data_IF_529309562816
#
_entry.id   IF_529309562816
#
_cell.length_a   1.000
_cell.length_b   1.000
_cell.length_c   1.000
_cell.angle_alpha   90.00
_cell.angle_beta   90.00
_cell.angle_gamma   90.00
#
_symmetry.space_group_name_H-M   'P 1'
#
loop_
_entity.id
_entity.type
_entity.pdbx_description
1 polymer ?
#
# COMPACT_ATOMS: atom_id res chain seq x y z
N UNK A 1 40.45 71.07 23.15
CA UNK A 1 40.01 70.25 24.40
C UNK A 1 40.69 68.94 23.82
N UNK A 2 41.69 68.16 24.19
CA UNK A 2 41.51 66.74 23.43
C UNK A 2 40.98 65.58 23.91
N UNK A 3 40.52 64.49 23.39
CA UNK A 3 39.55 64.24 23.31
C UNK A 3 40.53 62.62 24.17
N UNK A 4 38.69 61.86 25.06
CA UNK A 4 39.04 60.76 25.37
C UNK A 4 39.28 59.42 24.53
N UNK A 5 40.81 58.84 24.81
CA UNK A 5 40.76 57.49 24.30
C UNK A 5 39.24 56.28 24.53
N UNK A 6 39.48 55.52 23.46
CA UNK A 6 38.23 54.39 23.34
C UNK A 6 38.43 53.26 24.69
N UNK A 7 37.50 53.08 25.05
CA UNK A 7 37.85 51.70 26.14
C UNK A 7 37.98 50.43 25.30
N UNK A 8 38.75 49.87 26.51
CA UNK A 8 39.54 48.47 25.99
C UNK A 8 38.54 47.19 25.47
N UNK A 9 38.46 46.74 24.47
CA UNK A 9 38.06 44.99 24.19
C UNK A 9 38.12 44.18 25.07
N UNK A 10 36.37 43.55 25.33
CA UNK A 10 36.39 41.94 26.16
C UNK A 10 37.35 41.20 26.22
N UNK A 11 37.50 40.18 27.22
CA UNK A 11 38.73 39.07 26.87
C UNK A 11 37.79 38.10 26.33
N UNK A 12 38.25 37.60 25.51
CA UNK A 12 37.94 36.62 23.91
C UNK A 12 37.30 35.01 25.20
N UNK A 13 36.27 34.63 25.03
CA UNK A 13 35.52 33.47 25.23
C UNK A 13 35.83 32.26 23.87
N UNK A 14 36.55 31.50 24.90
CA UNK A 14 36.69 30.54 23.87
C UNK A 14 35.16 29.52 23.28
N UNK A 15 34.62 29.47 22.22
CA UNK A 15 34.16 28.98 21.22
C UNK A 15 34.45 27.54 21.55
N UNK A 16 33.41 26.32 22.22
CA UNK A 16 33.83 25.32 21.42
C UNK A 16 33.58 25.41 19.53
N UNK A 17 34.60 24.39 18.97
CA UNK A 17 34.22 24.43 17.43
C UNK A 17 33.16 23.37 17.01
N UNK A 18 32.73 23.16 16.32
CA UNK A 18 31.76 21.75 16.17
C UNK A 18 33.27 20.59 15.30
N UNK A 19 32.49 19.54 16.30
CA UNK A 19 33.07 17.92 15.98
C UNK A 19 33.46 17.77 14.36
N UNK A 20 34.58 17.53 13.94
CA UNK A 20 34.92 17.28 13.07
C UNK A 20 34.19 15.68 12.86
N UNK A 21 34.28 16.01 11.40
CA UNK A 21 33.66 14.36 10.35
C UNK A 21 34.73 13.38 10.51
N UNK A 22 33.81 12.36 10.45
CA UNK A 22 34.47 11.07 10.72
C UNK A 22 35.35 10.69 9.09
N UNK A 23 36.32 10.45 9.17
CA UNK A 23 37.17 9.99 8.25
C UNK A 23 36.77 9.14 7.01
N UNK A 24 37.31 8.63 5.98
CA UNK A 24 36.80 7.44 4.95
C UNK A 24 37.95 6.04 5.38
N UNK A 25 37.15 5.16 5.14
CA UNK A 25 37.51 3.97 5.47
C UNK A 25 39.24 3.58 4.47
N UNK A 26 39.72 3.02 5.17
CA UNK A 26 41.06 3.25 4.56
C UNK A 26 40.95 1.27 3.40
N UNK A 27 41.87 1.22 2.11
CA UNK A 27 42.05 0.15 1.10
C UNK A 27 42.72 -1.33 2.12
N UNK A 28 42.91 -1.60 1.17
CA UNK A 28 43.20 -3.36 1.00
C UNK A 28 44.47 -3.72 1.11
N UNK A 29 45.37 -4.67 1.94
CA UNK A 29 46.33 -5.21 2.22
C UNK A 29 46.37 -6.53 3.33
N UNK A 30 46.58 -7.62 2.25
CA UNK A 30 46.80 -9.03 3.43
C UNK A 30 46.68 -9.93 2.34
N UNK A 31 48.28 -10.68 1.87
CA UNK A 31 48.16 -11.89 1.45
C UNK A 31 47.52 -12.64 1.49
N UNK A 32 47.91 -13.77 0.79
CA UNK A 32 47.43 -15.40 1.32
C UNK A 32 47.88 -16.35 1.75
N UNK A 33 47.95 -16.92 2.72
CA UNK A 33 49.29 -18.04 3.49
C UNK A 33 48.96 -19.41 2.84
N UNK A 34 50.35 -19.72 2.39
CA UNK A 34 50.58 -21.24 1.88
C UNK A 34 49.95 -22.76 2.27
N UNK A 35 50.37 -23.40 1.02
CA UNK A 35 49.61 -24.99 1.43
C UNK A 35 50.38 -25.91 2.09
N UNK A 36 50.28 -26.76 3.17
CA UNK A 36 51.09 -27.83 3.87
C UNK A 36 51.27 -28.80 3.05
N UNK A 37 52.54 -29.54 2.33
CA UNK A 37 52.62 -30.49 2.01
C UNK A 37 53.11 -31.49 3.26
N UNK A 38 52.87 -33.09 3.15
CA UNK A 38 53.04 -33.61 4.44
C UNK A 38 52.78 -35.06 4.53
N UNK A 39 53.61 -35.75 3.76
CA UNK A 39 53.21 -37.59 3.53
C UNK A 39 53.67 -38.62 4.72
N UNK A 40 52.72 -38.98 4.94
CA UNK A 40 53.21 -40.33 6.26
C UNK A 40 51.95 -41.50 6.24
N UNK A 41 52.23 -42.52 6.27
CA UNK A 41 52.10 -43.92 5.28
C UNK A 41 50.88 -44.80 7.14
N UNK A 42 50.07 -45.16 6.61
CA UNK A 42 49.66 -46.11 6.98
C UNK A 42 48.74 -46.47 8.19
N UNK A 43 47.58 -46.86 8.64
CA UNK A 43 46.90 -47.80 9.19
C UNK A 43 45.36 -47.90 9.65
N UNK A 44 45.12 -49.11 9.34
CA UNK A 44 43.64 -49.59 9.36
C UNK A 44 42.75 -48.99 10.04
N UNK A 45 41.70 -48.94 9.10
CA UNK A 45 40.34 -48.80 9.50
C UNK A 45 39.31 -49.56 10.41
N UNK A 46 39.05 -49.06 12.10
CA UNK A 46 38.02 -49.87 12.50
C UNK A 46 37.01 -49.98 12.00
N UNK A 47 35.93 -51.36 11.47
CA UNK A 47 34.94 -51.31 11.51
C UNK A 47 33.73 -50.34 12.39
N UNK A 48 33.39 -49.03 12.13
CA UNK A 48 32.14 -48.26 12.48
C UNK A 48 31.11 -49.83 11.77
N UNK A 49 30.01 -49.98 12.86
CA UNK A 49 28.57 -50.94 12.69
C UNK A 49 27.77 -49.87 11.68
N UNK A 50 27.16 -51.01 10.80
CA UNK A 50 25.60 -50.35 10.26
C UNK A 50 24.94 -49.52 11.34
N UNK A 51 24.81 -48.81 11.40
CA UNK A 51 23.77 -48.22 12.40
C UNK A 51 22.23 -48.59 11.24
N UNK A 52 21.21 -48.67 12.55
CA UNK A 52 19.91 -49.32 11.84
C UNK A 52 19.32 -48.53 10.74
N UNK A 53 18.95 -48.89 10.01
CA UNK A 53 17.83 -47.66 9.31
C UNK A 53 17.02 -47.33 10.06
N UNK A 54 16.84 -46.00 9.89
CA UNK A 54 16.13 -44.95 11.08
C UNK A 54 14.83 -45.02 10.24
N UNK A 55 13.71 -44.93 10.32
CA UNK A 55 12.57 -44.96 10.33
C UNK A 55 12.38 -43.65 9.30
N UNK A 56 11.81 -43.64 8.01
CA UNK A 56 11.92 -42.32 7.22
C UNK A 56 10.51 -41.73 7.60
N UNK A 57 11.33 -40.32 8.52
CA UNK A 57 9.41 -39.92 9.62
C UNK A 57 9.64 -38.56 7.97
N UNK A 58 7.93 -38.42 7.93
CA UNK A 58 7.28 -37.09 7.16
C UNK A 58 8.09 -35.89 7.62
N UNK A 59 8.65 -35.15 6.15
CA UNK A 59 9.46 -34.20 5.99
C UNK A 59 8.62 -32.89 6.35
N UNK A 60 9.92 -32.35 8.01
CA UNK A 60 8.55 -30.66 8.21
C UNK A 60 9.02 -30.00 6.87
N UNK A 61 8.45 -29.07 6.38
CA UNK A 61 8.68 -28.28 4.88
C UNK A 61 8.69 -26.98 5.72
N UNK A 62 9.80 -26.64 6.55
CA UNK A 62 10.25 -24.94 6.67
C UNK A 62 11.49 -24.39 6.10
N UNK A 63 11.21 -23.36 6.21
CA UNK A 63 12.16 -22.56 5.07
C UNK A 63 13.23 -22.35 6.06
N UNK A 64 14.65 -23.15 5.99
CA UNK A 64 15.33 -22.68 6.82
C UNK A 64 16.09 -21.30 7.15
N UNK A 65 16.55 -21.22 7.97
CA UNK A 65 17.37 -19.96 8.30
C UNK A 65 18.96 -20.69 8.47
N UNK A 66 20.04 -20.13 7.38
CA UNK A 66 20.82 -20.85 7.41
C UNK A 66 21.90 -19.55 8.31
N UNK A 67 21.96 -18.63 8.38
CA UNK A 67 22.88 -18.02 9.74
C UNK A 67 21.99 -17.16 10.42
N UNK A 68 22.34 -17.09 11.43
CA UNK A 68 21.51 -16.16 12.43
C UNK A 68 22.27 -14.75 12.03
N UNK A 69 21.27 -13.77 12.17
CA UNK A 69 22.20 -12.42 12.29
C UNK A 69 21.83 -11.46 13.34
N UNK A 70 23.00 -10.58 13.38
CA UNK A 70 23.53 -10.17 15.40
C UNK A 70 22.20 -9.59 15.80
N UNK A 71 21.78 -10.01 17.11
CA UNK A 71 20.67 -9.21 17.68
C UNK A 71 19.56 -9.95 17.36
N UNK A 72 19.60 -11.23 16.35
CA UNK A 72 18.06 -11.99 16.03
C UNK A 72 18.54 -13.12 17.40
N UNK A 73 17.20 -13.79 17.49
CA UNK A 73 16.69 -14.95 18.70
C UNK A 73 17.21 -15.87 18.54
N UNK A 74 17.66 -16.05 17.09
CA UNK A 74 18.71 -17.58 17.00
C UNK A 74 20.44 -17.24 17.15
N UNK A 75 20.64 -15.93 17.25
CA UNK A 75 22.04 -15.59 17.83
C UNK A 75 22.33 -15.07 19.19
N UNK A 76 20.94 -15.01 20.01
CA UNK A 76 20.78 -15.04 21.24
C UNK A 76 20.77 -16.57 21.84
N UNK A 77 19.46 -17.77 21.33
CA UNK A 77 19.79 -18.95 21.63
C UNK A 77 21.34 -19.88 21.05
N UNK A 78 22.12 -18.86 20.47
CA UNK A 78 23.19 -19.91 20.48
C UNK A 78 24.76 -19.21 21.40
N UNK A 79 24.27 -17.78 21.40
CA UNK A 79 25.14 -17.05 22.29
C UNK A 79 24.99 -17.99 24.15
N UNK A 80 23.91 -17.87 24.58
CA UNK A 80 23.55 -18.13 26.05
C UNK A 80 23.47 -19.96 26.10
N UNK A 81 24.05 -20.89 25.33
CA UNK A 81 24.92 -21.76 25.45
C UNK A 81 23.28 -22.93 26.86
N UNK A 82 22.65 -23.47 26.71
CA UNK A 82 21.91 -25.03 26.82
C UNK A 82 21.12 -25.61 25.50
N UNK A 83 22.29 -26.52 25.13
CA UNK A 83 21.92 -27.25 24.08
C UNK A 83 21.28 -28.65 25.06
N UNK A 84 19.94 -28.74 25.19
CA UNK A 84 19.54 -29.98 25.52
C UNK A 84 18.02 -29.45 25.96
N UNK A 85 16.87 -29.99 24.86
CA UNK A 85 15.57 -29.84 24.89
C UNK A 85 15.14 -31.24 24.61
N UNK A 86 16.71 -32.25 24.84
CA UNK A 86 15.99 -33.82 24.43
C UNK A 86 15.70 -34.90 25.14
N UNK A 87 15.27 -34.04 26.64
CA UNK A 87 14.91 -34.96 27.94
C UNK A 87 13.40 -35.16 27.88
N UNK A 88 12.65 -33.61 27.37
CA UNK A 88 11.15 -33.39 27.35
C UNK A 88 10.25 -34.15 26.00
N UNK A 89 11.18 -34.51 25.08
CA UNK A 89 10.09 -35.02 23.99
C UNK A 89 10.47 -36.61 23.88
N UNK A 90 9.74 -37.63 23.46
CA UNK A 90 10.26 -39.05 23.55
C UNK A 90 10.23 -39.38 21.82
N UNK A 91 11.37 -39.69 21.47
CA UNK A 91 11.58 -39.72 20.09
C UNK A 91 11.40 -40.54 19.65
N UNK A 92 11.16 -41.70 20.36
CA UNK A 92 10.04 -43.19 19.75
C UNK A 92 8.97 -43.19 19.95
N UNK A 93 8.29 -41.69 20.08
CA UNK A 93 6.73 -42.05 20.31
C UNK A 93 6.97 -40.54 18.48
N UNK A 94 7.63 -40.03 18.56
CA UNK A 94 7.49 -39.15 17.56
C UNK A 94 8.20 -39.69 16.36
N UNK A 95 8.67 -40.83 16.56
CA UNK A 95 9.17 -41.70 15.39
C UNK A 95 8.12 -42.76 15.12
N UNK A 96 7.41 -43.23 15.86
CA UNK A 96 6.34 -43.73 15.64
C UNK A 96 5.00 -43.26 15.20
N UNK A 97 4.17 -41.84 15.94
CA UNK A 97 3.41 -41.06 15.02
C UNK A 97 3.75 -40.35 13.63
N UNK A 98 5.05 -39.95 13.61
CA UNK A 98 5.42 -39.64 11.85
C UNK A 98 5.91 -40.41 11.47
N UNK A 99 6.37 -41.66 11.56
CA UNK A 99 6.94 -42.30 10.38
C UNK A 99 5.98 -42.33 9.24
N UNK A 100 6.70 -42.07 7.60
CA UNK A 100 6.50 -42.40 6.37
C UNK A 100 5.80 -43.69 6.65
N UNK A 101 4.88 -44.23 5.98
CA UNK A 101 3.94 -45.66 6.15
C UNK A 101 4.73 -45.76 4.70
N UNK A 102 6.02 -46.68 4.85
CA UNK A 102 6.65 -47.52 3.32
C UNK A 102 5.66 -48.82 3.91
N UNK A 103 4.36 -48.90 2.47
CA UNK A 103 4.48 -50.12 2.49
C UNK A 103 5.18 -51.23 2.28
N UNK A 104 5.51 -52.09 3.24
CA UNK A 104 6.00 -53.35 2.83
C UNK A 104 5.58 -54.41 1.98
N UNK A 105 6.26 -54.88 1.26
CA UNK A 105 6.15 -56.12 0.41
C UNK A 105 5.55 -57.32 1.45
N UNK A 106 4.34 -57.92 1.01
CA UNK A 106 3.60 -59.02 1.91
C UNK A 106 4.76 -60.34 1.57
N UNK A 107 5.27 -60.89 2.26
CA UNK A 107 6.06 -61.87 1.99
C UNK A 107 5.14 -63.06 2.98
N UNK A 108 4.71 -63.93 2.18
CA UNK A 108 3.98 -65.09 2.42
C UNK A 108 3.28 -65.72 4.01
N UNK A 109 2.85 -66.48 4.40
CA UNK A 109 2.41 -67.43 5.44
C UNK A 109 1.01 -67.35 5.98
N UNK A 110 0.06 -67.63 5.49
CA UNK A 110 -0.96 -68.73 6.35
C UNK A 110 -2.30 -68.44 7.02
N UNK A 111 -3.43 -69.17 5.92
CA UNK A 111 -4.43 -69.83 6.19
C UNK A 111 -5.85 -68.87 6.54
N UNK A 112 -6.68 -69.15 5.67
CA UNK A 112 -8.28 -69.14 5.58
C UNK A 112 -9.17 -68.39 6.00
N UNK A 113 -10.10 -68.06 4.80
CA UNK A 113 -11.31 -67.21 5.26
C UNK A 113 -11.91 -66.09 4.05
N UNK A 114 -12.66 -67.11 2.95
CA UNK A 114 -13.37 -66.57 2.51
C UNK A 114 -13.96 -65.09 2.22
N UNK A 115 -13.99 -64.56 1.66
CA UNK A 115 -15.12 -63.33 0.48
C UNK A 115 -14.18 -62.48 -0.12
N UNK A 116 -14.64 -62.53 -1.42
CA UNK A 116 -14.29 -62.02 -2.81
C UNK A 116 -15.02 -60.42 -2.98
N UNK A 117 -13.81 -59.64 -3.04
CA UNK A 117 -14.53 -58.19 -3.69
C UNK A 117 -13.53 -57.90 -4.32
N UNK A 118 -13.53 -58.05 -5.49
CA UNK A 118 -13.10 -57.24 -7.25
C UNK A 118 -11.93 -56.80 -6.78
N UNK A 119 -10.82 -57.21 -7.16
CA UNK A 119 -9.62 -56.05 -8.22
C UNK A 119 -9.65 -55.16 -8.98
N UNK A 120 -9.71 -53.98 -8.62
CA UNK A 120 -9.62 -52.71 -9.99
C UNK A 120 -8.50 -52.03 -9.47
N UNK A 121 -7.55 -52.94 -9.68
CA UNK A 121 -5.92 -52.18 -9.49
C UNK A 121 -5.63 -50.91 -10.25
N UNK A 122 -6.42 -49.86 -10.01
CA UNK A 122 -5.33 -48.31 -10.56
C UNK A 122 -4.21 -48.77 -10.63
N UNK A 123 -2.77 -48.53 -11.93
CA UNK A 123 -1.44 -48.63 -11.16
C UNK A 123 -1.58 -47.53 -10.24
N UNK A 124 -0.79 -48.04 -9.53
CA UNK A 124 -0.37 -46.87 -8.48
C UNK A 124 0.54 -45.48 -9.67
N UNK A 125 0.09 -45.04 -8.98
CA UNK A 125 0.90 -43.66 -9.79
C UNK A 125 1.76 -43.05 -8.87
N UNK A 126 2.83 -42.83 -9.37
CA UNK A 126 4.14 -42.25 -8.70
C UNK A 126 3.54 -40.85 -8.41
N UNK A 127 3.86 -40.30 -7.32
CA UNK A 127 3.56 -39.60 -6.47
C UNK A 127 5.16 -38.87 -6.13
N UNK A 128 5.26 -37.31 -6.51
CA UNK A 128 6.74 -37.00 -6.20
C UNK A 128 6.46 -35.69 -5.42
N UNK A 129 5.49 -35.08 -5.77
CA UNK A 129 5.25 -33.98 -4.85
C UNK A 129 4.06 -34.23 -3.76
N UNK A 130 4.08 -32.92 -3.19
CA UNK A 130 3.55 -33.45 -1.54
C UNK A 130 2.07 -33.35 -1.61
N UNK A 131 1.30 -34.57 -0.79
CA UNK A 131 0.06 -34.91 -1.21
C UNK A 131 -0.72 -33.41 -1.21
N UNK A 132 -0.66 -32.91 0.25
CA UNK A 132 -1.63 -31.65 0.20
C UNK A 132 -1.24 -30.63 -1.04
N UNK A 133 0.14 -30.19 -1.50
CA UNK A 133 0.39 -29.84 -2.29
C UNK A 133 -0.64 -29.97 -4.17
N UNK A 134 -0.49 -31.53 -3.88
CA UNK A 134 -0.98 -31.99 -5.14
C UNK A 134 -2.30 -32.14 -5.18
N UNK A 135 -3.12 -32.48 -3.95
CA UNK A 135 -4.72 -32.27 -4.06
C UNK A 135 -5.31 -31.25 -4.11
N UNK A 136 -4.24 -30.19 -3.53
CA UNK A 136 -5.09 -28.80 -3.90
C UNK A 136 -4.60 -28.10 -5.27
N UNK A 137 -3.33 -28.58 -5.56
CA UNK A 137 -3.51 -28.28 -7.67
C UNK A 137 -4.73 -28.81 -8.63
N UNK A 138 -5.03 -30.47 -7.80
CA UNK A 138 -5.82 -30.99 -8.74
C UNK A 138 -7.23 -30.46 -8.15
N UNK A 139 -7.91 -30.29 -6.96
CA UNK A 139 -8.84 -29.63 -6.65
C UNK A 139 -9.11 -28.37 -7.96
N UNK A 140 -7.56 -27.70 -7.91
CA UNK A 140 -8.06 -26.44 -8.68
C UNK A 140 -8.20 -26.66 -10.47
N UNK A 141 -7.52 -28.03 -11.07
CA UNK A 141 -7.55 -28.01 -12.09
C UNK A 141 -9.05 -28.56 -12.52
N UNK A 142 -9.61 -29.08 -11.17
CA UNK A 142 -11.71 -29.30 -11.93
C UNK A 142 -12.16 -28.14 -11.83
N UNK A 143 -11.81 -27.00 -11.64
CA UNK A 143 -12.53 -25.37 -11.44
C UNK A 143 -12.01 -25.11 -12.84
N UNK A 144 -10.89 -25.42 -13.40
CA UNK A 144 -10.71 -24.87 -14.80
C UNK A 144 -11.37 -25.77 -16.14
N UNK A 145 -12.15 -24.82 -17.01
CA UNK A 145 -13.27 -25.67 -17.83
C UNK A 145 -12.53 -25.62 -19.39
N UNK A 146 -10.86 -25.48 -19.46
CA UNK A 146 -10.27 -25.17 -20.80
C UNK A 146 -9.01 -25.66 -20.23
N UNK A 147 -8.84 -26.64 -21.59
CA UNK A 147 -7.31 -27.65 -21.68
C UNK A 147 -6.31 -26.54 -21.39
N UNK A 148 -5.31 -26.85 -20.88
CA UNK A 148 -3.72 -26.46 -20.75
C UNK A 148 -3.23 -26.17 -21.59
N UNK A 149 -3.57 -26.98 -22.67
CA UNK A 149 -2.67 -26.59 -24.17
C UNK A 149 -3.46 -25.02 -24.57
N UNK A 150 -4.46 -24.95 -23.80
CA UNK A 150 -5.56 -23.61 -24.76
C UNK A 150 -5.07 -22.43 -23.62
N UNK A 151 -5.20 -22.97 -22.48
CA UNK A 151 -4.69 -21.58 -22.22
C UNK A 151 -3.22 -21.04 -21.50
N UNK A 152 -2.31 -22.33 -22.24
CA UNK A 152 -0.95 -22.08 -22.03
C UNK A 152 -0.52 -21.16 -23.72
N UNK A 153 -1.62 -21.61 -24.53
CA UNK A 153 -1.27 -20.83 -25.37
C UNK A 153 -2.25 -19.26 -25.34
N UNK A 154 -3.11 -18.62 -24.75
CA UNK A 154 -3.80 -17.69 -24.55
C UNK A 154 -2.73 -16.77 -24.09
N UNK A 155 -1.81 -17.50 -22.78
CA UNK A 155 -0.58 -16.73 -22.27
C UNK A 155 0.13 -16.58 -22.75
N UNK A 156 0.47 -17.38 -23.78
CA UNK A 156 1.89 -16.69 -25.03
C UNK A 156 1.24 -15.82 -25.74
N UNK A 157 -0.23 -15.78 -25.97
CA UNK A 157 -0.49 -14.92 -27.25
C UNK A 157 -0.88 -13.47 -26.62
N UNK A 158 -0.58 -13.62 -24.88
CA UNK A 158 -1.00 -12.39 -24.47
C UNK A 158 -2.95 -12.01 -24.26
N UNK A 159 -3.71 -12.88 -24.83
CA UNK A 159 -5.01 -12.91 -25.38
C UNK A 159 -6.19 -12.66 -23.74
N UNK A 160 -6.01 -11.25 -23.96
CA UNK A 160 -7.19 -10.90 -22.50
C UNK A 160 -8.73 -11.24 -22.91
N UNK A 161 -9.03 -11.48 -23.74
CA UNK A 161 -10.40 -11.97 -24.26
C UNK A 161 -10.57 -13.09 -24.16
N UNK A 162 -9.60 -14.08 -23.55
CA UNK A 162 -9.69 -15.28 -23.19
C UNK A 162 -9.19 -15.77 -21.93
N UNK A 163 -8.42 -15.41 -21.60
CA UNK A 163 -8.53 -15.26 -20.04
C UNK A 163 -7.66 -14.09 -19.63
N UNK A 164 -9.10 -14.25 -18.66
CA UNK A 164 -9.06 -12.75 -17.51
C UNK A 164 -7.98 -12.78 -16.12
N UNK A 165 -8.02 -11.91 -15.76
CA UNK A 165 -6.91 -11.64 -14.36
C UNK A 165 -7.34 -12.57 -13.23
N UNK A 166 -8.06 -13.27 -12.64
CA UNK A 166 -8.46 -14.02 -11.73
C UNK A 166 -7.86 -15.69 -12.47
N UNK A 167 -7.88 -15.72 -13.10
CA UNK A 167 -7.86 -17.35 -14.08
C UNK A 167 -6.51 -16.86 -13.89
N UNK A 168 -5.20 -16.10 -14.08
CA UNK A 168 -4.10 -15.96 -14.46
C UNK A 168 -3.37 -15.65 -13.35
N UNK A 169 -4.15 -15.21 -12.30
CA UNK A 169 -3.70 -15.07 -10.75
C UNK A 169 -3.60 -16.86 -10.34
N UNK A 170 -4.83 -17.33 -10.51
CA UNK A 170 -4.62 -19.00 -10.39
C UNK A 170 -3.71 -19.54 -10.95
N UNK A 171 -3.74 -19.52 -11.98
CA UNK A 171 -2.53 -19.99 -12.52
C UNK A 171 -0.95 -19.39 -12.16
N UNK A 172 -0.63 -18.72 -11.79
CA UNK A 172 0.57 -18.33 -10.53
C UNK A 172 0.48 -18.77 -10.10
N UNK A 173 -0.35 -19.50 -8.99
CA UNK A 173 -0.71 -19.76 -7.76
C UNK A 173 -0.37 -21.20 -7.50
N UNK A 174 -0.80 -21.72 -8.90
CA UNK A 174 -0.21 -23.12 -8.98
C UNK A 174 0.97 -23.66 -9.97
N UNK A 175 1.56 -22.25 -10.28
CA UNK A 175 2.99 -23.03 -11.05
C UNK A 175 3.95 -23.38 -9.57
N UNK A 176 5.00 -24.57 -10.76
CA UNK A 176 5.66 -25.60 -9.59
C UNK A 176 6.68 -24.74 -9.37
N UNK A 177 6.84 -24.88 -7.75
CA UNK A 177 8.23 -24.19 -7.25
C UNK A 177 9.74 -24.68 -8.21
N UNK A 178 10.68 -23.86 -7.91
CA UNK A 178 11.93 -24.07 -8.71
C UNK A 178 12.48 -25.91 -8.30
N UNK A 179 12.22 -26.00 -6.65
CA UNK A 179 12.24 -26.98 -6.68
C UNK A 179 11.51 -27.90 -7.01
N UNK A 180 10.41 -27.86 -7.01
CA UNK A 180 9.58 -28.82 -7.81
C UNK A 180 9.58 -29.07 -8.97
N UNK A 181 10.20 -28.55 -9.72
CA UNK A 181 10.61 -28.20 -11.59
C UNK A 181 12.03 -29.51 -11.22
N UNK A 182 13.05 -29.16 -10.27
CA UNK A 182 14.37 -29.88 -10.10
C UNK A 182 13.79 -31.24 -9.96
N UNK A 183 13.06 -31.56 -8.96
CA UNK A 183 12.42 -32.91 -9.02
C UNK A 183 11.72 -33.49 -9.93
N UNK A 184 11.18 -32.98 -10.82
CA UNK A 184 10.18 -33.92 -12.01
C UNK A 184 11.60 -33.28 -12.94
N UNK A 185 12.34 -33.05 -13.27
CA UNK A 185 13.83 -33.12 -14.30
C UNK A 185 14.27 -34.31 -13.86
N UNK A 186 14.61 -34.46 -12.53
CA UNK A 186 15.41 -35.41 -12.21
C UNK A 186 14.69 -36.74 -11.91
N UNK A 187 13.37 -36.61 -12.27
CA UNK A 187 12.91 -38.06 -11.77
C UNK A 187 13.53 -38.79 -13.51
N UNK A 188 13.35 -40.33 -13.46
CA UNK A 188 13.89 -41.04 -14.17
C UNK A 188 13.17 -42.38 -14.11
N UNK A 189 12.28 -42.37 -13.50
CA UNK A 189 11.09 -43.65 -14.38
C UNK A 189 10.26 -42.87 -15.45
N UNK A 190 9.07 -43.93 -15.46
CA UNK A 190 8.20 -43.58 -16.59
C UNK A 190 7.16 -41.90 -16.04
N UNK A 191 7.70 -40.93 -17.19
CA UNK A 191 6.77 -39.77 -16.70
C UNK A 191 5.18 -39.87 -16.68
N UNK A 192 5.10 -40.97 -17.97
CA UNK A 192 3.45 -41.23 -18.12
C UNK A 192 2.56 -42.18 -16.92
N UNK A 193 3.28 -42.21 -15.47
CA UNK A 193 2.98 -43.23 -14.91
C UNK A 193 3.10 -42.09 -13.45
N UNK A 194 2.97 -40.36 -13.37
CA UNK A 194 3.20 -39.86 -12.79
C UNK A 194 1.50 -39.17 -12.30
N UNK A 195 1.23 -39.02 -10.78
CA UNK A 195 0.40 -38.21 -10.24
C UNK A 195 -0.04 -36.84 -11.47
N UNK A 196 -1.92 -36.47 -11.33
CA UNK A 196 -2.21 -35.25 -12.07
C UNK A 196 -1.64 -34.43 -12.01
N UNK A 197 -1.08 -33.80 -11.32
CA UNK A 197 -0.44 -32.85 -10.17
C UNK A 197 1.02 -32.50 -11.22
N UNK A 198 1.51 -33.79 -11.20
CA UNK A 198 3.59 -33.77 -12.03
C UNK A 198 2.84 -33.66 -13.26
N UNK A 199 2.07 -34.37 -13.93
CA UNK A 199 1.81 -33.93 -15.62
C UNK A 199 1.19 -32.61 -15.41
N UNK A 200 0.36 -32.11 -14.80
CA UNK A 200 0.51 -30.58 -14.94
C UNK A 200 1.31 -29.72 -14.82
N UNK A 201 2.34 -30.05 -14.43
CA UNK A 201 3.95 -29.21 -14.14
C UNK A 201 4.47 -29.36 -15.22
N UNK A 202 4.73 -30.89 -15.79
CA UNK A 202 5.40 -30.89 -16.73
C UNK A 202 4.97 -30.27 -17.82
N UNK A 203 3.86 -29.85 -18.49
CA UNK A 203 3.26 -29.25 -19.13
C UNK A 203 4.21 -27.83 -19.13
N UNK A 204 3.47 -27.53 -17.89
CA UNK A 204 3.75 -26.21 -17.36
C UNK A 204 5.55 -25.36 -17.54
N UNK A 205 6.09 -26.69 -17.57
CA UNK A 205 7.61 -26.67 -17.58
C UNK A 205 8.42 -26.56 -19.40
N UNK A 206 7.32 -26.84 -20.49
CA UNK A 206 7.33 -26.91 -21.54
C UNK A 206 7.55 -25.42 -22.19
N UNK A 207 7.33 -24.25 -21.21
CA UNK A 207 6.82 -22.86 -21.13
C UNK A 207 8.13 -22.54 -20.72
N UNK A 208 8.98 -21.97 -21.34
CA UNK A 208 10.56 -21.12 -20.31
C UNK A 208 9.96 -20.35 -19.38
N UNK A 209 10.45 -19.76 -18.27
CA UNK A 209 9.58 -19.23 -17.31
C UNK A 209 7.94 -18.55 -17.12
N UNK A 210 7.42 -19.83 -17.19
CA UNK A 210 5.88 -19.48 -17.05
C UNK A 210 5.58 -18.66 -16.30
N UNK A 211 5.91 -18.49 -15.22
CA UNK A 211 5.89 -17.90 -13.77
C UNK A 211 5.51 -16.27 -14.59
N UNK A 212 7.10 -16.48 -15.04
CA UNK A 212 7.10 -14.88 -14.79
C UNK A 212 6.27 -14.81 -16.29
N UNK A 213 6.15 -15.36 -17.39
CA UNK A 213 5.34 -14.52 -18.37
C UNK A 213 4.45 -14.33 -18.07
N UNK A 214 3.05 -15.43 -17.15
CA UNK A 214 2.53 -15.27 -16.29
C UNK A 214 1.71 -14.03 -15.66
N UNK A 215 2.94 -13.36 -14.80
CA UNK A 215 3.15 -11.95 -14.05
C UNK A 215 3.20 -11.02 -15.05
N UNK A 216 3.65 -11.27 -16.33
CA UNK A 216 3.74 -10.01 -17.48
C UNK A 216 2.44 -10.17 -17.82
N UNK A 217 2.02 -10.89 -18.13
CA UNK A 217 -0.05 -11.23 -18.82
C UNK A 217 -0.43 -10.43 -17.85
N UNK A 218 -0.77 -10.92 -16.26
CA UNK A 218 -1.25 -10.66 -15.40
C UNK A 218 -1.23 -8.76 -15.22
N UNK A 219 0.00 -8.30 -15.20
CA UNK A 219 0.06 -6.82 -15.41
C UNK A 219 0.25 -6.43 -16.99
N UNK A 220 0.00 -6.95 -17.92
CA UNK A 220 -0.66 -6.46 -19.07
C UNK A 220 -2.50 -6.55 -18.63
N UNK A 221 -2.99 -7.08 -18.87
CA UNK A 221 -4.64 -6.55 -18.16
C UNK A 221 -4.82 -6.10 -17.46
N UNK A 222 -4.30 -5.86 -16.40
CA UNK A 222 -4.69 -4.51 -15.34
C UNK A 222 -4.31 -3.36 -15.72
N UNK A 223 -2.77 -3.38 -16.38
CA UNK A 223 -2.48 -2.34 -16.78
C UNK A 223 -3.21 -0.95 -17.10
N UNK A 224 -3.80 -0.67 -18.28
CA UNK A 224 -5.01 0.11 -18.49
C UNK A 224 -6.27 0.60 -17.20
N UNK A 225 -6.66 -0.51 -16.25
CA UNK A 225 -7.30 0.44 -15.61
C UNK A 225 -6.47 1.32 -14.47
N UNK A 226 -5.71 0.16 -14.21
CA UNK A 226 -4.58 1.02 -13.02
C UNK A 226 -4.00 2.22 -13.12
N UNK A 227 -3.84 2.60 -14.95
CA UNK A 227 -3.26 3.85 -15.30
C UNK A 227 -4.50 4.85 -15.56
N UNK A 228 -5.42 4.71 -15.64
CA UNK A 228 -6.34 5.22 -15.67
C UNK A 228 -7.34 5.80 -14.18
N UNK A 229 -7.38 5.16 -13.20
CA UNK A 229 -7.63 5.01 -11.88
C UNK A 229 -6.59 6.25 -11.24
N UNK A 230 -5.27 5.87 -11.36
CA UNK A 230 -4.32 6.54 -11.06
C UNK A 230 -4.00 7.91 -11.88
N UNK A 231 -4.47 8.26 -12.59
CA UNK A 231 -4.44 9.52 -13.45
C UNK A 231 -5.66 10.21 -13.17
N UNK A 232 -6.86 9.48 -12.79
CA UNK A 232 -7.81 10.23 -12.21
C UNK A 232 -7.51 10.23 -10.85
N UNK A 233 -6.89 10.34 -9.92
CA UNK A 233 -6.94 10.23 -8.51
C UNK A 233 -6.07 11.44 -8.32
N UNK A 234 -4.84 11.41 -9.27
CA UNK A 234 -4.07 13.04 -9.90
C UNK A 234 -4.31 14.04 -10.28
N UNK A 235 -5.46 13.59 -10.69
CA UNK A 235 -6.24 14.79 -11.62
C UNK A 235 -7.52 15.53 -10.46
N UNK A 236 -7.65 14.99 -9.59
CA UNK A 236 -8.81 15.27 -8.42
C UNK A 236 -7.63 16.04 -7.22
N UNK A 237 -6.38 15.62 -6.97
CA UNK A 237 -5.45 16.08 -6.27
C UNK A 237 -5.23 17.69 -6.86
N UNK A 238 -4.65 17.59 -8.45
CA UNK A 238 -4.24 18.86 -9.30
C UNK A 238 -5.59 19.77 -9.24
N UNK A 239 -7.28 19.29 -8.99
CA UNK A 239 -7.93 20.31 -9.54
C UNK A 239 -8.38 20.61 -8.32
N UNK A 240 -8.14 20.31 -6.94
CA UNK A 240 -8.52 20.59 -5.82
C UNK A 240 -7.52 21.86 -5.45
N UNK A 241 -6.07 21.55 -5.80
CA UNK A 241 -5.09 22.71 -5.87
C UNK A 241 -5.61 24.12 -6.71
N UNK A 242 -6.21 23.75 -7.79
CA UNK A 242 -6.39 25.32 -9.03
C UNK A 242 -7.38 25.66 -8.30
N UNK A 243 -8.77 24.83 -8.19
CA UNK A 243 -9.53 25.53 -7.30
C UNK A 243 -9.66 26.18 -5.79
N UNK A 244 -8.69 25.81 -5.15
CA UNK A 244 -8.30 26.62 -3.84
C UNK A 244 -7.59 27.86 -4.05
N UNK A 245 -6.69 27.53 -5.38
CA UNK A 245 -5.59 28.59 -5.38
C UNK A 245 -6.34 30.15 -6.81
N UNK A 246 -6.96 29.49 -7.55
CA UNK A 246 -8.12 30.72 -7.91
C UNK A 246 -9.43 30.99 -7.69
N UNK A 247 -9.59 30.38 -6.67
CA UNK A 247 -11.39 30.80 -6.04
C UNK A 247 -10.99 32.62 -5.20
N UNK A 248 -11.19 33.30 -6.07
CA UNK A 248 -11.27 34.66 -5.47
C UNK A 248 -12.47 34.98 -4.54
N UNK A 249 -13.08 34.03 -4.21
CA UNK A 249 -14.47 34.54 -3.07
C UNK A 249 -13.51 33.74 -1.77
N UNK A 250 -12.67 32.54 -1.73
CA UNK A 250 -12.18 32.43 -0.69
C UNK A 250 -10.92 33.38 -0.47
N UNK A 251 -10.49 34.16 -1.38
CA UNK A 251 -9.32 35.25 -0.95
C UNK A 251 -9.91 36.49 -0.18
N UNK A 252 -11.17 36.65 -0.43
CA UNK A 252 -11.68 37.70 -0.10
C UNK A 252 -12.97 37.62 1.16
N UNK A 253 -12.98 36.05 1.15
CA UNK A 253 -13.34 35.90 2.77
C UNK A 253 -12.05 35.49 3.59
N UNK A 254 -10.79 35.13 3.44
CA UNK A 254 -9.50 35.33 4.10
C UNK A 254 -8.98 36.58 4.44
N UNK A 255 -9.46 37.63 4.08
CA UNK A 255 -9.43 39.32 4.21
C UNK A 255 -10.56 39.37 5.51
N UNK A 256 -11.57 38.82 4.75
CA UNK A 256 -12.40 39.42 5.90
C UNK A 256 -12.48 38.59 7.51
N UNK A 257 -11.41 37.80 7.51
CA UNK A 257 -11.31 36.96 8.55
C UNK A 257 -10.43 37.15 9.24
N UNK A 258 -8.92 37.41 8.41
CA UNK A 258 -7.97 38.76 9.17
C UNK A 258 -8.10 39.74 9.62
N UNK A 259 -9.07 40.88 8.80
CA UNK A 259 -10.25 41.53 9.49
C UNK A 259 -10.64 41.63 10.52
N UNK A 260 -11.24 40.81 10.41
CA UNK A 260 -11.90 40.54 11.90
C UNK A 260 -11.12 40.06 13.21
N UNK A 261 -10.33 39.80 12.87
CA UNK A 261 -9.06 38.48 13.53
C UNK A 261 -8.40 40.09 14.63
N UNK A 262 -7.96 41.00 13.90
CA UNK A 262 -6.80 41.95 13.97
C UNK A 262 -8.03 43.16 14.75
N UNK A 263 -9.07 42.90 14.14
CA UNK A 263 -9.79 43.81 15.09
C UNK A 263 -10.39 43.28 16.32
N UNK A 264 -10.99 42.35 16.87
CA UNK A 264 -10.99 41.45 18.15
C UNK A 264 -9.52 41.97 19.00
N UNK A 265 -8.40 41.87 18.17
CA UNK A 265 -7.58 40.83 18.62
C UNK A 265 -6.62 42.63 19.11
N UNK A 266 -7.02 43.59 18.78
CA UNK A 266 -6.30 45.19 18.94
C UNK A 266 -5.85 45.24 20.21
N UNK A 267 -4.53 46.07 20.34
CA UNK A 267 -4.12 46.15 21.95
C UNK A 267 -3.51 45.20 22.37
N UNK A 268 -3.41 43.63 21.65
CA UNK A 268 -2.97 42.53 21.87
C UNK A 268 -1.76 42.33 21.30
N UNK A 269 -1.09 41.28 21.84
CA UNK A 269 -0.04 40.85 20.84
C UNK A 269 -0.53 39.71 19.73
N UNK A 270 -1.67 39.41 19.55
CA UNK A 270 -2.39 38.91 18.91
C UNK A 270 -2.71 39.82 17.65
N UNK A 271 -2.90 40.80 17.78
CA UNK A 271 -3.32 42.68 16.61
C UNK A 271 -1.97 42.55 15.88
N UNK A 272 -2.60 43.33 14.79
CA UNK A 272 -2.04 43.88 13.78
C UNK A 272 -1.14 42.30 12.93
N UNK A 273 -1.92 41.63 12.86
CA UNK A 273 -1.45 40.12 12.10
C UNK A 273 -1.22 40.58 10.72
N UNK A 274 -0.39 40.23 10.10
CA UNK A 274 -0.40 40.30 8.66
C UNK A 274 -1.06 39.07 7.69
N UNK A 275 -1.34 38.29 8.70
CA UNK A 275 -1.75 36.60 8.05
C UNK A 275 -2.17 35.47 9.49
N UNK A 276 -2.72 34.84 8.81
CA UNK A 276 -2.94 33.69 10.00
C UNK A 276 -2.75 32.11 9.71
N UNK A 277 -2.84 31.50 10.77
CA UNK A 277 -2.58 29.92 10.13
C UNK A 277 -3.35 29.11 9.82
N UNK A 278 -3.40 28.62 8.84
CA UNK A 278 -5.16 27.46 8.22
C UNK A 278 -5.73 26.88 9.13
N UNK A 279 -5.39 26.32 10.55
CA UNK A 279 -6.32 25.92 11.18
C UNK A 279 -7.08 27.18 12.52
N UNK A 280 -6.31 28.13 12.11
CA UNK A 280 -7.10 28.95 13.01
C UNK A 280 -8.80 29.49 12.00
N UNK A 281 -8.95 29.11 11.28
CA UNK A 281 -10.17 28.95 10.51
C UNK A 281 -11.47 28.34 11.19
N UNK A 282 -10.96 27.77 11.88
CA UNK A 282 -11.92 26.25 13.05
C UNK A 282 -12.52 26.84 14.33
N UNK A 283 -10.94 27.92 14.36
CA UNK A 283 -11.24 28.76 15.85
C UNK A 283 -12.64 29.96 15.95
N UNK A 284 -13.18 30.07 14.56
CA UNK A 284 -14.34 30.89 14.31
C UNK A 284 -15.45 30.90 15.22
N UNK A 285 -15.52 29.32 15.20
CA UNK A 285 -16.50 29.16 16.21
C UNK A 285 -16.53 29.14 17.34
N UNK A 286 -15.32 29.35 18.36
CA UNK A 286 -15.13 29.23 19.39
C UNK A 286 -15.38 30.56 20.01
N UNK A 287 -15.25 31.50 19.25
CA UNK A 287 -15.41 32.76 19.87
C UNK A 287 -16.34 33.24 19.49
N UNK A 288 -17.26 33.52 20.75
CA UNK A 288 -18.57 33.98 21.24
C UNK A 288 -18.79 35.23 21.64
N UNK A 289 -19.99 35.92 21.19
CA UNK A 289 -20.52 37.16 21.13
C UNK A 289 -20.86 36.80 22.53
N UNK A 290 -21.18 38.30 23.23
CA UNK A 290 -21.61 38.92 25.06
C UNK A 290 -22.43 38.15 24.64
N UNK A 291 -23.40 37.91 23.96
CA UNK A 291 -24.59 37.45 24.07
C UNK A 291 -25.03 36.27 24.50
N UNK A 292 -23.63 35.31 24.17
CA UNK A 292 -23.79 34.28 23.72
C UNK A 292 -24.63 32.95 22.36
N UNK A 293 -25.28 34.08 21.92
CA UNK A 293 -26.65 33.48 21.17
C UNK A 293 -25.62 33.15 19.75
N UNK A 294 -24.24 33.81 19.06
CA UNK A 294 -23.89 34.24 18.06
C UNK A 294 -22.28 33.58 18.13
N UNK A 295 -21.64 33.24 17.35
CA UNK A 295 -20.07 32.99 16.90
C UNK A 295 -19.86 34.51 15.78
N UNK A 296 -18.43 33.62 16.26
CA UNK A 296 -18.03 35.03 15.10
C UNK A 296 -17.97 34.25 13.52
N UNK A 297 -18.35 33.06 13.59
CA UNK A 297 -18.57 32.46 12.53
C UNK A 297 -19.48 32.67 12.11
N UNK A 298 -20.80 32.56 12.65
CA UNK A 298 -22.07 33.38 12.32
C UNK A 298 -22.29 34.47 11.75
N UNK A 299 -21.37 35.64 12.77
CA UNK A 299 -21.25 37.01 12.45
C UNK A 299 -20.75 37.49 11.08
N UNK A 300 -20.04 36.50 10.76
CA UNK A 300 -18.93 36.80 9.44
C UNK A 300 -19.95 36.14 8.38
N UNK A 301 -21.09 35.03 8.53
CA UNK A 301 -22.02 34.89 7.46
C UNK A 301 -23.08 36.14 7.08
N UNK A 302 -23.37 36.80 8.34
CA UNK A 302 -24.50 37.03 8.86
C UNK A 302 -24.10 38.85 7.70
N UNK A 303 -22.89 39.37 7.94
CA UNK A 303 -22.46 40.44 7.52
C UNK A 303 -22.34 39.73 5.86
N UNK A 304 -21.85 39.00 5.36
CA UNK A 304 -21.58 38.49 3.99
C UNK A 304 -22.87 38.62 3.68
N UNK A 305 -23.81 38.17 4.08
CA UNK A 305 -25.39 37.89 3.37
C UNK A 305 -25.84 39.18 3.34
N UNK A 306 -25.61 40.26 4.23
CA UNK A 306 -26.01 41.62 3.91
C UNK A 306 -24.95 42.92 2.79
N UNK A 307 -23.76 42.38 2.68
CA UNK A 307 -22.86 43.07 2.45
C UNK A 307 -22.42 42.40 0.74
N UNK A 308 -22.05 41.91 0.75
CA UNK A 308 -21.77 40.61 -0.18
C UNK A 308 -22.20 38.92 -0.46
N UNK A 309 -23.33 39.42 -1.16
CA UNK A 309 -23.73 37.88 -0.90
C UNK A 309 -23.15 36.60 -1.64
N UNK A 310 -22.68 37.58 -2.79
CA UNK A 310 -21.83 36.33 -4.07
C UNK A 310 -20.66 35.60 -3.19
N UNK A 311 -20.23 35.95 -1.98
CA UNK A 311 -19.03 35.12 -1.16
C UNK A 311 -19.59 34.11 -0.83
N UNK A 312 -21.12 33.93 -0.15
CA UNK A 312 -21.55 32.47 0.76
C UNK A 312 -21.73 31.41 -0.31
N UNK A 313 -21.58 31.38 -1.58
CA UNK A 313 -21.67 29.89 -2.79
C UNK A 313 -19.69 29.89 -3.03
N UNK A 314 -19.16 30.73 -2.20
CA UNK A 314 -17.49 30.25 -2.37
C UNK A 314 -17.30 28.82 -2.22
N UNK A 315 -17.94 27.78 -1.58
CA UNK A 315 -17.93 26.52 -1.44
C UNK A 315 -18.12 25.42 -2.83
N UNK A 316 -18.61 26.55 -3.67
CA UNK A 316 -19.42 25.91 -5.15
C UNK A 316 -17.88 25.75 -5.90
N UNK A 317 -17.01 26.38 -5.63
CA UNK A 317 -15.93 26.88 -6.33
C UNK A 317 -14.86 25.52 -6.21
N UNK A 318 -15.38 24.62 -5.03
CA UNK A 318 -14.34 23.40 -4.49
C UNK A 318 -14.97 21.83 -5.13
N UNK A 319 -14.99 21.62 -6.25
CA UNK A 319 -15.46 20.47 -6.27
C UNK A 319 -14.77 19.54 -6.27
N UNK A 320 -13.74 19.39 -6.26
CA UNK A 320 -12.60 18.27 -6.15
C UNK A 320 -12.38 18.21 -4.93
N UNK A 321 -12.14 19.21 -3.75
CA UNK A 321 -11.84 19.19 -2.28
C UNK A 321 -12.52 18.77 -1.60
N UNK A 322 -13.62 17.82 -1.61
CA UNK A 322 -13.94 16.37 -0.82
C UNK A 322 -13.43 15.80 -1.10
N UNK A 323 -13.44 15.36 -2.66
CA UNK A 323 -12.75 13.91 -3.44
C UNK A 323 -11.34 13.62 -2.86
N UNK A 324 -10.88 14.72 -3.06
CA UNK A 324 -9.01 14.88 -2.51
C UNK A 324 -8.51 14.50 -1.60
N UNK A 325 -9.66 14.75 -0.15
CA UNK A 325 -9.56 14.74 1.19
C UNK A 325 -9.77 12.84 1.39
N UNK A 326 -9.60 12.32 0.79
CA UNK A 326 -10.19 10.94 0.89
C UNK A 326 -8.41 10.25 -0.09
N UNK A 327 -7.54 11.09 -0.69
CA UNK A 327 -6.27 10.61 -1.34
C UNK A 327 -4.99 10.52 -0.62
N UNK A 328 -4.23 9.96 -0.56
CA UNK A 328 -3.08 9.87 0.49
C UNK A 328 -2.22 10.13 -0.88
N UNK A 329 -0.86 10.75 -0.70
CA UNK A 329 0.14 11.51 -1.42
C UNK A 329 0.98 9.89 -1.15
N UNK A 330 0.90 9.44 0.19
CA UNK A 330 1.64 8.53 0.22
C UNK A 330 1.00 6.95 -0.69
N UNK A 331 0.32 6.67 -0.35
CA UNK A 331 -0.19 5.66 -1.57
C UNK A 331 -0.02 6.10 -2.78
N UNK A 332 -0.17 7.41 -3.48
CA UNK A 332 -0.05 7.36 -4.67
C UNK A 332 1.46 7.32 -4.92
N UNK A 333 2.46 7.63 -4.31
CA UNK A 333 3.90 7.34 -4.15
C UNK A 333 4.44 5.85 -4.35
N UNK A 334 3.05 4.65 -3.57
CA UNK A 334 3.78 3.44 -3.90
C UNK A 334 3.14 2.69 -4.81
N UNK A 335 2.12 3.23 -5.30
CA UNK A 335 1.08 3.15 -6.49
C UNK A 335 2.16 3.19 -7.99
N UNK A 336 2.62 4.23 -7.82
CA UNK A 336 3.34 4.82 -8.63
C UNK A 336 4.97 3.73 -9.14
N UNK A 337 5.20 3.39 -7.96
CA UNK A 337 6.62 2.81 -7.80
C UNK A 337 6.02 1.50 -8.44
N UNK A 338 5.03 0.76 -7.96
CA UNK A 338 4.25 -0.16 -8.19
C UNK A 338 4.23 -0.98 -9.82
N UNK A 339 3.82 0.61 -10.73
CA UNK A 339 3.94 0.34 -12.15
C UNK A 339 4.98 0.45 -12.75
N UNK A 340 6.01 1.16 -12.13
CA UNK A 340 7.40 1.44 -12.52
C UNK A 340 7.82 0.27 -12.52
N UNK A 341 7.71 -0.40 -11.34
CA UNK A 341 8.81 -2.11 -10.77
C UNK A 341 8.29 -2.82 -11.99
N UNK A 342 6.47 -2.85 -12.55
CA UNK A 342 5.76 -3.74 -13.35
C UNK A 342 6.36 -3.80 -14.86
N UNK A 343 6.48 -2.40 -14.91
CA UNK A 343 6.72 -1.99 -16.47
C UNK A 343 8.64 -2.57 -16.52
N UNK A 344 9.48 -2.40 -15.31
CA UNK A 344 10.69 -2.85 -15.35
C UNK A 344 10.69 -4.42 -15.37
N UNK A 345 9.75 -5.24 -14.98
CA UNK A 345 9.93 -6.66 -15.27
C UNK A 345 9.42 -7.00 -16.31
N UNK A 346 8.27 -6.28 -17.41
CA UNK A 346 7.79 -6.21 -18.49
C UNK A 346 9.32 -6.26 -19.47
N UNK A 347 10.29 -5.40 -19.20
CA UNK A 347 10.92 -5.59 -20.19
C UNK A 347 12.26 -5.95 -19.63
N UNK A 348 12.42 -6.60 -18.29
CA UNK A 348 13.46 -7.84 -18.33
C UNK A 348 12.37 -9.10 -19.20
N UNK A 349 11.63 -9.38 -18.69
CA UNK A 349 11.27 -10.39 -19.55
C UNK A 349 10.80 -10.95 -20.65
N UNK A 350 11.27 -9.69 -21.44
CA UNK A 350 11.03 -9.49 -22.89
C UNK A 350 12.67 -9.64 -23.51
N UNK A 351 13.79 -9.28 -22.68
CA UNK A 351 14.80 -9.63 -22.63
C UNK A 351 15.21 -11.24 -22.52
N UNK A 352 15.00 -11.32 -21.32
CA UNK A 352 14.84 -13.00 -20.94
C UNK A 352 14.78 -14.19 -22.05
N UNK A 353 13.12 -13.46 -22.93
CA UNK A 353 12.63 -14.47 -23.79
C UNK A 353 13.54 -14.67 -25.46
N UNK A 354 14.35 -13.77 -25.43
CA UNK A 354 14.95 -13.90 -26.78
C UNK A 354 15.48 -15.54 -26.94
N UNK A 355 15.77 -16.02 -25.67
CA UNK A 355 16.74 -17.38 -25.94
C UNK A 355 15.50 -18.58 -25.76
N UNK A 356 14.16 -18.09 -26.11
CA UNK A 356 13.53 -19.29 -25.63
C UNK A 356 12.84 -20.22 -26.49
N UNK A 357 13.36 -19.46 -28.53
CA UNK A 357 12.97 -20.34 -29.18
C UNK A 357 11.65 -19.90 -29.81
N UNK A 358 11.10 -20.63 -30.58
CA UNK A 358 9.78 -20.26 -31.13
C UNK A 358 8.67 -20.36 -30.15
N UNK A 359 8.94 -21.01 -29.03
CA UNK A 359 7.54 -20.87 -27.86
C UNK A 359 7.22 -19.91 -27.75
N UNK A 360 8.09 -19.17 -27.43
CA UNK A 360 8.10 -17.62 -27.23
C UNK A 360 7.72 -16.31 -27.96
N UNK A 361 7.63 -16.71 -29.14
CA UNK A 361 7.85 -16.06 -30.20
C UNK A 361 6.52 -15.02 -30.56
N UNK A 362 5.67 -15.55 -30.45
CA UNK A 362 4.08 -14.61 -30.35
C UNK A 362 3.86 -14.20 -29.15
N UNK A 363 4.46 -14.36 -28.28
CA UNK A 363 4.58 -13.89 -26.63
C UNK A 363 5.64 -12.21 -26.57
N UNK A 364 6.93 -12.59 -27.07
CA UNK A 364 7.80 -11.29 -27.70
C UNK A 364 7.12 -10.40 -28.52
N UNK A 365 6.47 -10.77 -29.78
CA UNK A 365 5.70 -9.52 -30.98
C UNK A 365 4.56 -9.41 -29.59
N UNK A 366 4.19 -9.83 -29.35
CA UNK A 366 2.70 -8.98 -28.25
C UNK A 366 3.24 -7.87 -27.29
N UNK A 367 4.17 -8.51 -26.63
CA UNK A 367 5.12 -7.93 -25.53
C UNK A 367 5.79 -6.67 -26.23
N UNK A 368 6.36 -6.55 -27.35
CA UNK A 368 7.18 -5.53 -27.92
C UNK A 368 5.65 -4.38 -28.32
N UNK A 369 4.71 -5.12 -28.62
CA UNK A 369 3.52 -3.76 -29.15
C UNK A 369 3.27 -3.10 -27.67
N UNK A 370 2.73 -3.82 -27.10
CA UNK A 370 2.47 -3.52 -25.30
C UNK A 370 3.57 -2.97 -24.69
N UNK A 371 4.57 -2.88 -24.85
CA UNK A 371 5.80 -2.06 -23.99
C UNK A 371 5.89 -0.83 -24.49
N UNK A 372 6.03 -0.69 -26.04
CA UNK A 372 5.77 0.98 -26.93
C UNK A 372 4.93 1.64 -26.34
N UNK A 373 3.66 1.19 -25.96
CA UNK A 373 2.52 1.99 -25.63
C UNK A 373 2.64 1.95 -24.11
N UNK A 374 2.80 1.13 -23.60
CA UNK A 374 3.11 1.77 -21.91
C UNK A 374 3.98 2.39 -21.82
N UNK A 375 5.38 2.46 -21.81
CA UNK A 375 6.45 3.27 -21.99
C UNK A 375 6.01 4.71 -22.19
N UNK A 376 5.19 4.71 -23.00
CA UNK A 376 4.91 5.98 -23.25
C UNK A 376 3.50 6.54 -21.85
N UNK A 377 3.06 5.94 -21.99
CA UNK A 377 1.91 6.05 -20.55
C UNK A 377 2.16 6.12 -19.54
N UNK A 378 3.13 5.33 -19.51
CA UNK A 378 3.91 5.88 -17.84
C UNK A 378 5.39 7.08 -17.88
N UNK A 379 5.70 7.57 -19.10
CA UNK A 379 6.38 8.49 -19.58
C UNK A 379 5.12 9.65 -19.02
N UNK A 380 4.30 10.04 -19.46
CA UNK A 380 3.71 10.70 -19.68
C UNK A 380 2.94 11.09 -18.14
N UNK A 381 2.35 9.54 -17.20
CA UNK A 381 2.10 9.63 -15.96
C UNK A 381 3.10 10.32 -15.04
N UNK A 382 4.29 9.62 -15.21
CA UNK A 382 5.65 10.39 -14.45
C UNK A 382 5.54 11.76 -14.41
N UNK A 383 5.41 12.41 -15.47
CA UNK A 383 5.04 14.13 -15.60
C UNK A 383 4.15 14.27 -14.57
N UNK A 384 2.71 13.98 -15.33
CA UNK A 384 1.46 14.29 -14.22
C UNK A 384 1.97 14.21 -13.22
N UNK A 385 2.28 12.96 -12.38
CA UNK A 385 2.75 12.63 -10.80
C UNK A 385 3.36 13.59 -10.46
N UNK A 386 4.29 14.21 -11.18
CA UNK A 386 5.51 15.22 -10.31
C UNK A 386 4.92 16.41 -10.38
N UNK A 387 4.02 16.52 -11.63
CA UNK A 387 3.38 18.33 -11.45
C UNK A 387 2.53 18.32 -9.91
N UNK A 388 1.24 17.15 -9.98
CA UNK A 388 0.78 17.26 -8.92
C UNK A 388 1.19 16.96 -7.80
N UNK A 389 2.44 16.56 -7.26
CA UNK A 389 3.30 16.40 -6.33
C UNK A 389 3.59 17.92 -5.72
N UNK A 390 4.36 18.53 -7.06
CA UNK A 390 4.76 20.02 -6.78
C UNK A 390 3.65 20.75 -6.50
N UNK A 391 2.41 20.39 -7.05
CA UNK A 391 0.90 21.62 -6.26
C UNK A 391 0.64 21.60 -5.38
N UNK A 392 0.80 19.83 -4.68
CA UNK A 392 0.31 19.88 -3.36
C UNK A 392 0.97 20.72 -2.33
N UNK A 393 2.47 20.39 -2.69
CA UNK A 393 3.35 21.14 -1.45
C UNK A 393 3.07 22.69 -2.03
N UNK A 394 2.72 23.18 -3.43
CA UNK A 394 3.15 24.66 -3.51
C UNK A 394 1.65 24.72 -2.71
N UNK A 395 0.38 24.53 -2.60
CA UNK A 395 -0.85 24.60 -1.86
C UNK A 395 -0.54 24.86 -0.39
N UNK A 396 0.02 23.56 0.30
CA UNK A 396 0.28 24.14 1.56
C UNK A 396 1.64 25.21 2.11
N UNK A 397 2.45 25.86 1.11
CA UNK A 397 3.09 27.10 0.71
C UNK A 397 2.03 28.03 1.09
N UNK A 398 1.13 28.09 -0.01
CA UNK A 398 0.38 29.24 -0.28
C UNK A 398 -0.74 29.52 1.10
N UNK A 399 -0.34 28.65 1.76
CA UNK A 399 -1.28 29.03 3.22
C UNK A 399 -0.11 29.11 3.95
N UNK A 400 1.06 29.44 3.65
CA UNK A 400 2.42 29.29 4.85
C UNK A 400 2.71 28.47 5.74
N UNK A 401 1.75 27.29 5.04
CA UNK A 401 2.06 26.48 5.71
C UNK A 401 3.60 25.35 5.60
N UNK A 402 3.97 24.77 6.31
CA UNK A 402 5.36 23.36 5.82
C UNK A 402 4.97 22.28 5.27
N UNK A 403 4.91 22.00 4.17
CA UNK A 403 4.72 21.04 3.31
C UNK A 403 4.97 19.36 4.04
N UNK A 404 6.49 19.50 5.00
CA UNK A 404 6.61 18.34 5.99
C UNK A 404 6.10 18.44 7.20
N UNK A 405 4.99 19.08 7.80
CA UNK A 405 4.82 19.39 8.87
C UNK A 405 3.03 19.62 8.44
N UNK A 406 2.41 20.33 7.65
CA UNK A 406 1.22 20.08 7.20
C UNK A 406 0.85 19.23 5.42
N UNK A 407 1.07 18.29 5.41
CA UNK A 407 1.16 17.92 3.91
C UNK A 407 -0.79 17.73 3.43
N UNK A 408 -0.55 18.08 1.92
CA UNK A 408 -1.52 18.36 1.32
C UNK A 408 -3.54 17.82 1.54
N UNK A 409 -2.99 16.98 2.37
CA UNK A 409 -4.01 15.87 2.68
C UNK A 409 -5.09 16.70 4.42
N UNK A 410 -3.75 17.10 5.23
CA UNK A 410 -4.13 18.07 5.69
C UNK A 410 -4.79 19.30 6.20
N UNK A 411 -4.31 19.75 5.20
CA UNK A 411 -4.80 21.28 4.27
C UNK A 411 -5.79 20.75 3.45
N UNK A 412 -6.28 20.25 3.10
CA UNK A 412 -7.58 20.16 2.05
C UNK A 412 -8.85 19.41 3.57
N UNK A 413 -8.12 18.90 4.23
CA UNK A 413 -8.96 18.44 5.37
C UNK A 413 -9.31 20.27 6.13
N UNK A 414 -8.09 20.36 6.71
CA UNK A 414 -8.73 22.03 7.34
C UNK A 414 -9.79 22.86 6.52
N UNK A 415 -9.42 22.70 4.92
CA UNK A 415 -10.28 23.76 4.51
C UNK A 415 -11.72 23.02 4.20
N UNK A 416 -12.13 21.59 3.78
CA UNK A 416 -13.36 21.11 3.66
C UNK A 416 -13.98 21.34 5.34
N UNK A 417 -13.15 21.08 6.56
CA UNK A 417 -13.84 21.48 7.85
C UNK A 417 -14.48 22.99 7.99
N UNK A 418 -13.79 23.90 7.77
CA UNK A 418 -14.14 24.80 7.29
C UNK A 418 -15.17 25.73 6.60
N UNK A 419 -15.76 24.84 5.26
CA UNK A 419 -16.43 25.19 4.41
C UNK A 419 -17.73 24.76 4.95
N UNK A 420 -17.69 22.94 5.39
CA UNK A 420 -18.77 22.68 6.27
C UNK A 420 -18.94 23.79 7.44
N UNK A 421 -18.28 24.29 8.23
CA UNK A 421 -18.96 24.91 9.26
C UNK A 421 -19.32 26.43 8.88
N UNK A 422 -18.38 26.91 8.24
CA UNK A 422 -19.47 28.08 7.34
C UNK A 422 -20.83 28.21 7.06
N UNK A 423 -20.79 26.91 6.33
CA UNK A 423 -22.16 25.99 5.50
C UNK A 423 -22.99 26.14 6.63
N UNK A 424 -23.21 25.43 7.79
CA UNK A 424 -23.47 24.87 8.89
C UNK A 424 -24.46 26.42 9.73
N UNK A 425 -23.28 27.52 9.60
CA UNK A 425 -23.17 29.08 10.48
C UNK A 425 -24.30 29.61 9.64
N UNK A 426 -23.86 30.08 8.41
CA UNK A 426 -24.95 30.03 7.61
C UNK A 426 -26.33 29.63 7.04
N UNK A 427 -26.43 28.42 7.17
CA UNK A 427 -27.87 27.52 7.37
C UNK A 427 -27.93 28.13 8.50
N UNK A 428 -27.88 28.14 9.65
CA UNK A 428 -28.33 28.65 11.29
C UNK A 428 -28.92 30.04 11.09
N UNK A 429 -28.18 30.79 10.71
CA UNK A 429 -28.36 32.33 10.82
C UNK A 429 -30.19 32.25 9.76
N UNK A 430 -30.28 31.88 8.22
CA UNK A 430 -31.26 31.80 8.06
C UNK A 430 -32.65 31.15 8.42
N UNK A 431 -32.28 30.06 9.60
CA UNK A 431 -33.36 29.71 10.18
C UNK A 431 -33.67 30.28 11.22
N UNK A 432 -32.76 31.23 11.73
CA UNK A 432 -32.62 32.15 12.98
C UNK A 432 -33.40 33.45 12.42
N UNK A 433 -33.23 33.97 11.39
CA UNK A 433 -34.10 35.00 10.70
C UNK A 433 -35.41 34.90 10.12
N UNK A 434 -35.82 33.57 9.42
CA UNK A 434 -36.81 33.23 9.28
C UNK A 434 -37.80 33.49 10.48
N UNK A 435 -37.27 32.58 11.96
CA UNK A 435 -37.89 32.80 13.46
C UNK A 435 -38.45 33.76 13.97
N UNK A 436 -37.42 34.60 13.47
CA UNK A 436 -37.33 36.26 14.50
C UNK A 436 -38.66 36.99 13.25
N UNK A 437 -38.31 36.65 12.05
CA UNK A 437 -39.65 37.19 10.96
C UNK A 437 -40.81 36.58 11.83
N UNK A 438 -41.49 35.16 11.61
CA UNK A 438 -42.30 34.79 12.06
C UNK A 438 -42.72 34.90 13.17
N UNK A 439 -42.32 35.26 14.70
CA UNK A 439 -41.89 35.65 15.77
C UNK A 439 -42.73 37.37 15.45
N UNK A 440 -41.83 38.18 14.75
CA UNK A 440 -42.74 39.60 14.87
C UNK A 440 -43.92 39.61 13.83
N UNK A 441 -43.81 39.00 13.06
CA UNK A 441 -45.48 39.04 12.52
C UNK A 441 -46.30 38.31 13.45
N UNK A 442 -46.37 37.41 14.38
CA UNK A 442 -47.48 37.13 15.24
C UNK A 442 -47.72 37.86 16.09
N UNK A 443 -46.74 38.42 17.13
CA UNK A 443 -46.53 40.18 17.40
C UNK A 443 -47.53 41.19 16.97
N UNK A 444 -47.19 41.50 16.14
CA UNK A 444 -47.79 42.12 15.29
C UNK A 444 -48.91 42.14 15.21
N UNK A 445 -49.90 40.70 14.78
CA UNK A 445 -50.80 40.29 14.98
C UNK A 445 -51.53 40.77 16.14
N UNK A 446 -50.96 40.07 16.60
CA UNK A 446 -51.34 40.00 18.95
C UNK A 446 -51.14 41.78 19.03
N UNK A 447 -50.83 42.51 18.37
CA UNK A 447 -51.53 43.89 19.25
C UNK A 447 -52.30 44.05 18.03
N UNK A 448 -52.67 43.92 16.81
CA UNK A 448 -53.39 44.47 15.94
C UNK A 448 -54.74 44.36 16.77
N UNK A 449 -55.01 43.01 16.97
CA UNK A 449 -55.91 42.61 17.77
C UNK A 449 -56.62 42.77 19.03
N UNK A 450 -55.66 42.93 19.97
CA UNK A 450 -55.58 44.14 21.43
C UNK A 450 -56.39 45.74 20.93
N UNK A 451 -55.35 46.24 19.65
CA UNK A 451 -56.06 47.85 19.29
C UNK A 451 -57.57 47.41 18.18
N UNK A 452 -58.02 46.33 18.34
CA UNK A 452 -59.65 46.42 17.86
C UNK A 452 -60.36 45.64 18.76
N UNK A 453 -59.91 45.34 19.82
CA UNK A 453 -60.80 45.10 21.23
C UNK A 453 -61.04 46.29 21.71
N UNK A 454 -59.96 46.91 21.77
CA UNK A 454 -60.29 48.65 22.73
C UNK A 454 -60.94 49.27 21.74
N UNK A 455 -60.91 49.50 20.78
CA UNK A 455 -61.82 50.52 19.64
C UNK A 455 -63.63 49.76 19.84
N UNK A 456 -63.62 48.34 19.94
CA UNK A 456 -64.91 48.30 19.96
C UNK A 456 -65.69 48.45 21.23
N UNK A 457 -65.19 48.16 22.66
CA UNK A 457 -65.28 48.66 23.39
C UNK A 457 -65.75 49.84 24.07
N UNK A 458 -65.21 51.12 23.05
CA UNK A 458 -65.43 52.31 23.61
C UNK A 458 -66.42 53.10 22.24
N UNK A 459 -66.84 52.16 21.43
CA UNK A 459 -68.23 52.08 20.52
C UNK A 459 -69.42 51.81 21.10
N UNK A 460 -69.13 51.05 22.44
CA UNK A 460 -70.97 50.51 22.93
C UNK A 460 -70.83 51.28 24.26
N UNK A 461 -69.72 52.41 24.56
CA UNK A 461 -70.34 53.24 25.54
C UNK A 461 -71.36 54.48 25.37
#
# INVERSE_FOLDING_TARGET
>A
MRGAPPPPPPPGGRVPGPPAPPGPPGGPGGAPPPPPRGRGRGLARPAAGTAPRRSSLKPLHWSKVTRAIQGSLWEELQRHGEPQIAPEFDVSELETLFSAVVAKPADAGGKSGDRRKSVGSKPDKVQLIDLRRANNTEIMLTKVKMPLSDMMAAVLAMDDTVLDVDQVENLIKFCPTKEEMELLKNYTGDKDSLGKCEQYFLELMKVPRVESKLRVFSFKIQFGSQISEFKKSLNIVNSACDEVRNSLKLKEIMKKVLFLGNTLNQGTARGSAIGFKLDSLLKLTDTRASNSKMTLMHYLCKVLAAKTPALLDFHQDFVSLEASTKIQLKSLAEEMQAIIKGLEKVKQELVASENDGPVSEVFRKTLKGFLSVAESEVASLTNLYSVVGRNADALALYFNEDPARCPFEQVTATLLNFVRLFRKAHEENLKQAELEKKKAEKDAEMEKAKGINLTKKGAIS
#
